data_IF_881245645543
#
_entry.id   IF_881245645543
#
_cell.length_a   1.000
_cell.length_b   1.000
_cell.length_c   1.000
_cell.angle_alpha   90.00
_cell.angle_beta   90.00
_cell.angle_gamma   90.00
#
_symmetry.space_group_name_H-M   'P 1'
#
loop_
_entity.id
_entity.type
_entity.pdbx_description
1 polymer ?
#
# COMPACT_ATOMS: atom_id res chain seq x y z
N UNK A 1 56.97 42.18 -49.21
CA UNK A 1 55.78 43.07 -48.96
C UNK A 1 54.38 43.04 -49.05
N UNK A 2 54.17 43.15 -47.47
CA UNK A 2 52.75 43.22 -47.68
C UNK A 2 51.61 41.95 -48.36
N UNK A 3 50.32 41.31 -47.01
CA UNK A 3 49.95 42.76 -46.19
C UNK A 3 48.48 41.68 -46.01
N UNK A 4 48.24 41.09 -44.74
CA UNK A 4 46.81 41.08 -44.30
C UNK A 4 46.08 39.83 -45.11
N UNK A 5 45.69 38.81 -44.63
CA UNK A 5 44.46 39.20 -43.48
C UNK A 5 43.87 37.84 -42.62
N UNK A 6 43.18 37.78 -41.80
CA UNK A 6 42.22 37.24 -41.11
C UNK A 6 41.88 35.54 -41.43
N UNK A 7 42.47 34.72 -40.26
CA UNK A 7 41.44 33.52 -40.12
C UNK A 7 41.21 33.55 -38.32
N UNK A 8 40.63 34.45 -37.94
CA UNK A 8 39.81 34.40 -36.55
C UNK A 8 39.55 32.43 -36.36
N UNK A 9 40.14 31.75 -35.72
CA UNK A 9 39.98 31.05 -34.68
C UNK A 9 38.67 30.94 -33.78
N UNK A 10 37.33 31.36 -33.83
CA UNK A 10 36.89 31.00 -32.71
C UNK A 10 36.43 29.81 -32.67
N UNK A 11 37.46 29.57 -31.53
CA UNK A 11 36.82 27.83 -31.18
C UNK A 11 35.61 28.31 -29.87
N UNK A 12 34.55 27.87 -30.28
CA UNK A 12 33.10 27.71 -29.75
C UNK A 12 33.54 26.45 -28.90
N UNK A 13 33.09 27.04 -27.62
CA UNK A 13 33.60 25.81 -26.16
C UNK A 13 32.20 25.27 -25.85
N UNK A 14 32.09 24.04 -26.47
CA UNK A 14 30.66 23.83 -26.89
C UNK A 14 30.87 23.29 -24.90
N UNK A 15 30.55 23.77 -23.45
CA UNK A 15 30.15 23.82 -22.56
C UNK A 15 29.28 22.07 -23.22
N UNK A 16 29.59 21.24 -22.17
CA UNK A 16 28.78 20.02 -22.34
C UNK A 16 28.04 20.56 -20.67
N UNK A 17 26.98 20.73 -21.04
CA UNK A 17 25.83 21.01 -20.03
C UNK A 17 25.37 19.65 -19.66
N UNK A 18 25.72 18.89 -18.58
CA UNK A 18 25.19 17.86 -18.13
C UNK A 18 24.23 18.13 -17.25
N UNK A 19 22.96 17.96 -17.66
CA UNK A 19 21.89 18.41 -17.42
C UNK A 19 21.73 16.72 -16.72
N UNK A 20 22.00 16.65 -15.18
CA UNK A 20 22.07 15.99 -14.51
C UNK A 20 20.38 15.94 -14.36
N UNK A 21 19.84 14.81 -14.77
CA UNK A 21 18.61 14.68 -14.74
C UNK A 21 18.37 13.66 -13.29
N UNK A 22 17.75 14.93 -12.39
CA UNK A 22 17.50 13.76 -11.38
C UNK A 22 16.01 12.93 -11.76
N UNK A 23 16.41 11.52 -10.80
CA UNK A 23 15.36 10.88 -11.84
C UNK A 23 14.06 11.06 -10.49
N UNK A 24 13.25 11.45 -10.95
CA UNK A 24 11.87 11.41 -9.77
C UNK A 24 11.81 10.37 -8.94
N UNK A 25 11.61 10.87 -8.40
CA UNK A 25 11.71 10.01 -6.78
C UNK A 25 9.95 9.48 -7.03
N UNK A 26 10.38 7.97 -7.16
CA UNK A 26 8.78 7.57 -7.19
C UNK A 26 8.27 7.39 -5.63
N UNK A 27 7.48 8.02 -5.85
CA UNK A 27 6.56 7.90 -4.26
C UNK A 27 6.09 7.13 -4.39
N UNK A 28 6.28 5.58 -4.19
CA UNK A 28 5.52 4.47 -3.28
C UNK A 28 4.64 4.85 -2.41
N UNK A 29 3.48 4.98 -2.83
CA UNK A 29 2.29 5.04 -1.85
C UNK A 29 2.00 3.44 -1.30
N UNK A 30 2.25 3.07 -0.22
CA UNK A 30 1.40 2.10 0.00
C UNK A 30 0.01 1.95 0.54
N UNK A 31 -1.05 1.05 -0.30
CA UNK A 31 -2.04 1.13 -0.32
C UNK A 31 -2.45 0.79 0.82
N UNK A 32 -2.71 0.13 1.49
CA UNK A 32 -2.83 -0.18 3.13
C UNK A 32 -2.78 1.13 4.33
N UNK A 33 -2.09 1.79 3.90
CA UNK A 33 -1.98 3.50 5.14
C UNK A 33 -3.43 4.53 4.14
N UNK A 34 -3.86 3.88 2.76
CA UNK A 34 -5.31 5.21 2.38
C UNK A 34 -6.09 4.68 3.69
N UNK A 35 -6.91 5.74 3.67
CA UNK A 35 -7.54 5.96 4.91
C UNK A 35 -9.00 5.64 4.05
N UNK A 36 -10.04 4.67 4.99
CA UNK A 36 -11.26 4.35 4.48
C UNK A 36 -12.55 4.83 5.75
N UNK A 37 -13.63 4.57 5.40
CA UNK A 37 -14.96 5.42 6.10
C UNK A 37 -15.11 3.39 6.67
N UNK A 38 -15.09 3.47 8.19
CA UNK A 38 -15.78 2.22 9.07
C UNK A 38 -17.50 1.77 8.66
N UNK A 39 -17.72 1.95 7.67
CA UNK A 39 -19.01 1.89 7.38
C UNK A 39 -19.29 0.68 6.61
N UNK A 40 -20.02 -0.47 7.26
CA UNK A 40 -19.70 -1.61 6.29
C UNK A 40 -21.39 -2.11 6.03
N UNK A 41 -21.92 -2.57 4.94
CA UNK A 41 -22.84 -2.80 4.78
C UNK A 41 -24.21 -3.70 5.75
N UNK A 42 -25.21 -3.29 5.52
CA UNK A 42 -26.02 -4.79 6.89
C UNK A 42 -25.33 -5.92 6.24
N UNK A 43 -25.26 -6.58 4.91
CA UNK A 43 -24.96 -7.57 4.79
C UNK A 43 -23.73 -8.14 5.28
N UNK A 44 -22.93 -7.43 5.51
CA UNK A 44 -21.09 -7.58 6.39
C UNK A 44 -21.54 -7.74 7.79
N UNK A 45 -21.19 -9.37 8.32
CA UNK A 45 -21.24 -9.67 9.56
C UNK A 45 -20.56 -10.24 10.03
N UNK A 46 -19.24 -10.69 9.46
CA UNK A 46 -18.30 -11.24 9.72
C UNK A 46 -16.63 -10.64 9.67
N UNK A 47 -15.62 -10.73 9.98
CA UNK A 47 -14.41 -9.49 10.46
C UNK A 47 -14.04 -10.11 8.69
N UNK A 48 -14.31 -11.27 8.18
CA UNK A 48 -13.67 -11.69 6.54
C UNK A 48 -14.54 -10.71 5.55
N UNK A 49 -15.77 -10.45 5.99
CA UNK A 49 -16.64 -9.77 5.26
C UNK A 49 -16.03 -8.39 5.36
N UNK A 50 -15.87 -7.68 6.10
CA UNK A 50 -15.47 -6.52 6.66
C UNK A 50 -14.27 -6.10 6.08
N UNK A 51 -12.91 -7.04 6.15
CA UNK A 51 -11.92 -6.98 6.11
C UNK A 51 -11.84 -6.90 4.01
N UNK A 52 -12.34 -8.23 3.49
CA UNK A 52 -12.58 -7.58 2.06
C UNK A 52 -13.02 -6.52 1.50
N UNK A 53 -14.15 -6.12 2.24
CA UNK A 53 -14.67 -4.87 1.88
C UNK A 53 -13.67 -3.25 2.12
N UNK A 54 -13.16 -3.29 3.01
CA UNK A 54 -11.64 -2.26 3.37
C UNK A 54 -10.69 -2.70 2.39
N UNK A 55 -10.55 -3.68 1.69
CA UNK A 55 -9.87 -4.14 0.85
C UNK A 55 -10.09 -3.86 -0.86
N UNK A 56 -11.13 -3.65 -1.12
CA UNK A 56 -11.69 -3.36 -2.43
C UNK A 56 -10.99 -2.36 -3.11
N UNK A 57 -10.80 -1.66 -2.40
CA UNK A 57 -10.46 -0.30 -3.00
C UNK A 57 -8.48 -0.35 -3.27
N UNK A 58 -7.99 -1.18 -2.13
CA UNK A 58 -6.83 -1.39 -2.14
C UNK A 58 -5.78 -2.48 -3.20
N UNK A 59 -6.63 -3.12 -4.03
CA UNK A 59 -6.29 -4.13 -4.56
C UNK A 59 -5.64 -5.40 -3.74
N UNK A 60 -5.83 -5.35 -2.71
CA UNK A 60 -5.46 -6.46 -1.74
C UNK A 60 -6.32 -7.62 -1.30
N UNK A 61 -6.25 -9.05 -1.88
CA UNK A 61 -7.06 -9.87 -1.43
C UNK A 61 -6.85 -10.67 0.02
N UNK A 62 -8.25 -10.47 0.79
CA UNK A 62 -8.28 -11.71 1.59
C UNK A 62 -7.43 -13.01 1.77
N UNK A 63 -6.93 -13.47 2.37
CA UNK A 63 -6.63 -15.21 2.12
C UNK A 63 -7.25 -15.64 3.29
N UNK A 64 -7.87 -16.53 3.73
CA UNK A 64 -8.16 -17.44 4.30
C UNK A 64 -8.75 -18.79 4.58
N UNK A 65 -8.39 -19.03 3.18
CA UNK A 65 -8.02 -20.32 2.95
C UNK A 65 -6.78 -20.63 2.58
N UNK A 66 -6.10 -22.23 2.51
CA UNK A 66 -5.15 -22.43 1.94
C UNK A 66 -4.48 -21.68 0.65
N UNK A 67 -3.23 -20.88 0.93
CA UNK A 67 -2.13 -21.13 1.29
C UNK A 67 -2.17 -19.80 3.19
N UNK A 68 -3.32 -20.03 3.35
CA UNK A 68 -3.90 -19.05 4.61
C UNK A 68 -2.99 -19.59 5.75
N UNK A 69 -2.90 -19.16 7.04
CA UNK A 69 -2.37 -20.22 8.18
C UNK A 69 -3.65 -20.49 8.87
N UNK A 70 -3.44 -21.77 9.83
CA UNK A 70 -4.54 -22.09 9.84
C UNK A 70 -5.66 -21.56 10.65
N UNK A 71 -5.35 -20.78 11.24
CA UNK A 71 -6.17 -19.78 12.00
C UNK A 71 -6.91 -18.76 11.76
N UNK A 72 -6.64 -18.36 9.83
CA UNK A 72 -7.34 -17.08 9.66
C UNK A 72 -8.54 -17.29 9.26
N UNK A 73 -8.98 -18.16 8.84
CA UNK A 73 -10.81 -18.81 9.00
C UNK A 73 -11.19 -18.57 10.18
N UNK A 74 -10.63 -19.32 10.96
CA UNK A 74 -11.49 -19.27 12.70
C UNK A 74 -11.54 -17.34 12.76
N UNK A 75 -10.40 -16.75 12.55
CA UNK A 75 -10.36 -15.43 12.69
C UNK A 75 -11.37 -14.70 11.42
N UNK A 76 -11.62 -14.94 10.51
CA UNK A 76 -12.23 -14.41 9.57
C UNK A 76 -13.14 -14.98 9.87
N UNK A 77 -14.16 -15.81 10.36
CA UNK A 77 -15.33 -15.77 10.23
C UNK A 77 -16.04 -15.62 11.81
N UNK A 78 -15.36 -14.71 12.55
CA UNK A 78 -15.85 -14.26 14.46
C UNK A 78 -16.54 -13.29 13.53
N UNK A 79 -17.62 -12.92 14.73
CA UNK A 79 -18.52 -11.52 14.55
C UNK A 79 -17.73 -10.00 13.94
N UNK A 80 -18.11 -9.17 13.69
CA UNK A 80 -17.68 -8.00 13.69
C UNK A 80 -17.33 -7.08 14.84
N UNK A 81 -16.94 -6.98 15.25
CA UNK A 81 -16.85 -6.80 17.61
C UNK A 81 -17.13 -5.26 17.14
N UNK A 82 -17.78 -5.14 18.52
CA UNK A 82 -18.76 -3.74 18.27
C UNK A 82 -17.62 -2.43 18.19
N UNK A 83 -16.48 -2.58 18.71
CA UNK A 83 -15.80 -1.54 18.53
C UNK A 83 -15.21 -0.99 17.34
N UNK A 84 -15.56 -2.25 16.27
CA UNK A 84 -14.81 -2.10 14.69
C UNK A 84 -16.37 -1.37 14.33
N UNK A 85 -17.58 -1.02 14.67
CA UNK A 85 -18.99 -0.86 14.12
C UNK A 85 -19.31 0.97 14.03
N UNK A 86 -17.84 1.32 14.72
CA UNK A 86 -18.18 2.85 14.76
C UNK A 86 -17.85 3.25 13.53
N UNK A 87 -18.48 4.33 13.14
CA UNK A 87 -18.20 4.90 12.15
C UNK A 87 -16.67 6.18 12.20
N UNK A 88 -16.16 5.98 11.83
CA UNK A 88 -14.64 6.64 11.81
C UNK A 88 -13.75 6.26 10.55
N UNK A 89 -13.19 7.44 9.90
CA UNK A 89 -12.11 7.71 9.08
C UNK A 89 -10.72 7.14 9.53
N UNK A 90 -10.05 6.33 9.17
CA UNK A 90 -8.62 5.64 9.75
C UNK A 90 -8.20 5.04 8.41
N UNK A 91 -6.88 4.40 8.63
CA UNK A 91 -5.68 3.76 7.97
C UNK A 91 -7.05 2.64 7.48
N UNK A 92 -6.27 1.80 6.74
CA UNK A 92 -7.27 0.35 6.80
C UNK A 92 -6.46 -0.80 6.97
N UNK A 93 -4.87 -0.32 7.54
CA UNK A 93 -4.65 -1.22 8.05
C UNK A 93 -4.96 -1.14 9.99
N UNK A 94 -5.28 0.16 10.52
CA UNK A 94 -6.10 0.19 11.43
C UNK A 94 -7.02 -0.23 12.02
N UNK A 95 -7.91 -0.16 10.84
CA UNK A 95 -9.07 -0.75 10.64
C UNK A 95 -9.27 -2.36 10.62
N UNK A 96 -8.29 -3.04 9.91
CA UNK A 96 -7.81 -4.34 9.79
C UNK A 96 -7.59 -4.51 11.29
N UNK A 97 -6.76 -4.08 12.27
CA UNK A 97 -6.25 -4.27 12.93
C UNK A 97 -7.46 -4.43 14.43
N UNK A 98 -8.34 -3.55 14.25
CA UNK A 98 -9.46 -3.29 15.38
C UNK A 98 -10.72 -4.33 14.58
N UNK A 99 -10.31 -4.67 13.65
CA UNK A 99 -11.20 -5.87 13.41
C UNK A 99 -10.61 -7.38 13.99
N UNK A 100 -9.69 -7.76 14.10
CA UNK A 100 -9.03 -8.86 13.80
C UNK A 100 -8.93 -8.68 15.95
N UNK A 101 -8.73 -7.24 16.31
CA UNK A 101 -8.45 -6.97 17.93
C UNK A 101 -6.68 -7.24 17.91
N UNK A 102 -6.17 -6.42 19.14
CA UNK A 102 -4.51 -6.18 19.32
C UNK A 102 -3.84 -7.45 19.36
N UNK A 103 -3.96 -8.47 19.94
CA UNK A 103 -3.89 -9.75 20.61
C UNK A 103 -3.25 -10.48 18.90
N UNK A 104 -3.71 -10.23 17.68
CA UNK A 104 -3.80 -10.67 16.84
C UNK A 104 -3.33 -10.30 15.61
N UNK A 105 -2.50 -10.73 14.73
CA UNK A 105 -1.54 -10.39 13.56
C UNK A 105 -1.89 -10.25 12.16
N UNK A 106 -1.33 -9.07 11.48
CA UNK A 106 -1.97 -9.28 9.98
C UNK A 106 -0.53 -9.55 9.28
N UNK A 107 -1.12 -10.64 8.74
CA UNK A 107 0.09 -11.02 7.45
C UNK A 107 -0.01 -10.36 5.93
N UNK A 108 0.95 -9.70 5.87
CA UNK A 108 0.84 -8.71 4.39
C UNK A 108 1.86 -9.19 3.69
N UNK A 109 1.47 -10.24 2.08
CA UNK A 109 2.13 -10.39 1.57
C UNK A 109 2.01 -9.14 -0.10
N UNK A 110 3.03 -8.63 0.03
CA UNK A 110 3.25 -7.48 -0.73
C UNK A 110 3.24 -7.80 -2.31
N UNK A 111 4.23 -9.01 -2.49
CA UNK A 111 4.40 -9.62 -3.92
C UNK A 111 2.94 -10.10 -4.39
N UNK A 112 1.65 -10.72 -4.08
CA UNK A 112 0.76 -11.38 -4.64
C UNK A 112 -0.55 -10.66 -4.11
N UNK A 113 0.10 -9.36 -3.26
CA UNK A 113 -1.26 -8.55 -2.69
C UNK A 113 -2.39 -9.59 -1.71
N UNK A 114 -1.69 -10.17 -1.13
CA UNK A 114 -2.45 -10.98 0.02
C UNK A 114 -2.70 -10.79 1.44
N UNK A 115 -3.56 -10.68 1.90
CA UNK A 115 -3.42 -10.23 3.38
C UNK A 115 -4.29 -11.61 4.30
N UNK A 116 -3.55 -11.94 5.43
CA UNK A 116 -4.25 -12.82 5.98
C UNK A 116 -3.62 -12.76 7.87
N UNK A 117 -4.72 -13.02 8.32
CA UNK A 117 -4.66 -13.33 9.76
C UNK A 117 -4.00 -14.06 10.55
N UNK A 118 -3.09 -14.09 11.36
CA UNK A 118 -2.75 -15.39 12.45
C UNK A 118 -2.63 -14.69 13.84
N UNK A 119 -3.11 -15.83 14.76
CA UNK A 119 -2.99 -15.98 16.28
C UNK A 119 -1.51 -15.40 16.89
N UNK A 120 -0.71 -15.93 15.86
CA UNK A 120 0.73 -15.56 16.62
C UNK A 120 1.64 -15.04 15.56
N UNK A 121 2.69 -14.24 16.15
CA UNK A 121 3.54 -13.60 14.76
C UNK A 121 4.54 -14.45 14.16
N UNK A 122 3.90 -14.44 12.99
CA UNK A 122 5.31 -15.23 11.90
C UNK A 122 5.53 -14.93 11.24
#
# INVERSE_FOLDING_TARGET
MRSTWNSVFFILSCAASGAWASEPTRIEIDPLSLYARTVYPESVTTIGGAARYLLEPTGYTLAIEHPAPADARTIGNRAIPPIAKLHRTMPIIDALQILIGTEKWIVVDRHNKLISFSEKRS
#
